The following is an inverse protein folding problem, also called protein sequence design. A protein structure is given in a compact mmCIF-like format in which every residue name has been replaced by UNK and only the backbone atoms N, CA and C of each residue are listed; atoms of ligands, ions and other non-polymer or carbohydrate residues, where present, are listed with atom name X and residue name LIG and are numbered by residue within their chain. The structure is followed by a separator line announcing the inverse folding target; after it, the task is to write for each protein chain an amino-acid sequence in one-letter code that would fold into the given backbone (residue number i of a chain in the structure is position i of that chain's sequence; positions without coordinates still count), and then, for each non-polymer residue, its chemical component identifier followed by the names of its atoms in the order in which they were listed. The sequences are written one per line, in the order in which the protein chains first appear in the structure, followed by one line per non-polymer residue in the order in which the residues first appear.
data_IF_652750142691
#
_entry.id   IF_652750142691
#
_cell.length_a   1.000
_cell.length_b   1.000
_cell.length_c   1.000
_cell.angle_alpha   90.00
_cell.angle_beta   90.00
_cell.angle_gamma   90.00
#
_symmetry.space_group_name_H-M   'P 1'
#
loop_
_entity.id
_entity.type
_entity.pdbx_description
1 polymer ?
#
# COMPACT_ATOMS: atom_id res chain seq x y z
N UNK A 1 -7.04 14.03 -12.45
CA UNK A 1 -5.22 13.77 -12.74
C UNK A 1 -4.58 13.64 -11.51
N UNK A 2 -5.53 12.79 -10.23
CA UNK A 2 -4.64 12.62 -8.86
C UNK A 2 -4.14 11.10 -8.80
N UNK A 3 -4.57 10.25 -9.59
CA UNK A 3 -4.47 8.98 -9.10
C UNK A 3 -3.55 8.05 -9.41
N UNK A 4 -2.62 8.74 -10.13
CA UNK A 4 -0.96 7.66 -10.18
C UNK A 4 0.10 8.42 -9.26
N UNK A 5 -0.26 9.35 -8.21
CA UNK A 5 0.42 10.12 -7.36
C UNK A 5 0.80 8.96 -6.25
N UNK A 6 -0.28 8.21 -5.39
CA UNK A 6 -0.82 8.11 -4.55
C UNK A 6 -0.13 6.13 -4.76
N UNK A 7 -0.01 6.00 -6.21
CA UNK A 7 0.40 4.91 -6.04
C UNK A 7 1.73 4.78 -6.25
N UNK A 8 2.69 5.61 -6.49
CA UNK A 8 3.90 5.97 -6.63
C UNK A 8 4.31 6.37 -5.24
N UNK A 9 3.90 6.96 -4.14
CA UNK A 9 4.22 7.12 -3.37
C UNK A 9 3.83 6.00 -2.62
N UNK A 10 3.11 4.97 -2.40
CA UNK A 10 3.00 4.07 -1.31
C UNK A 10 4.03 2.47 -2.33
N UNK A 11 5.16 2.67 -3.15
CA UNK A 11 5.27 2.01 -3.56
C UNK A 11 6.86 1.58 -2.77
N UNK A 12 6.40 0.44 -1.99
CA UNK A 12 8.03 -0.14 -1.04
C UNK A 12 8.91 -1.06 -2.11
N UNK A 13 10.29 -1.63 -2.01
CA UNK A 13 10.65 -2.09 -2.39
C UNK A 13 11.41 -3.62 -1.21
N UNK A 14 10.88 -4.68 -0.70
CA UNK A 14 10.85 -5.51 -0.25
C UNK A 14 12.57 -6.00 -0.33
N UNK A 15 13.70 -6.18 0.17
CA UNK A 15 15.07 -7.17 -0.24
C UNK A 15 14.70 -8.76 0.07
N UNK A 16 14.47 -9.99 -0.72
CA UNK A 16 14.29 -11.08 -0.17
C UNK A 16 15.18 -11.85 -0.70
N UNK A 17 16.05 -13.11 -0.19
CA UNK A 17 16.93 -13.73 -1.18
C UNK A 17 16.97 -14.36 -2.29
N UNK A 18 15.73 -14.42 -3.28
CA UNK A 18 15.50 -14.63 -4.64
C UNK A 18 15.30 -13.15 -4.92
N UNK A 19 15.96 -11.86 -4.79
CA UNK A 19 15.80 -10.52 -5.24
C UNK A 19 14.97 -9.20 -4.72
N UNK A 20 14.62 -8.02 -5.08
CA UNK A 20 14.45 -7.37 -4.58
C UNK A 20 12.51 -7.28 -5.27
N UNK A 21 11.67 -7.21 -4.23
CA UNK A 21 10.28 -7.66 -4.93
C UNK A 21 9.46 -6.07 -4.78
N UNK A 22 8.75 -5.69 -5.65
CA UNK A 22 8.18 -4.18 -5.24
C UNK A 22 6.86 -4.78 -4.68
N UNK A 23 6.37 -3.55 -3.85
CA UNK A 23 5.16 -3.98 -3.19
C UNK A 23 4.75 -2.23 -2.94
N UNK A 24 3.16 -2.41 -2.24
CA UNK A 24 2.61 -1.23 -1.96
C UNK A 24 2.09 -1.14 -0.69
N UNK A 25 2.90 -0.28 0.40
CA UNK A 25 2.58 -0.21 1.85
C UNK A 25 1.14 0.38 1.87
N UNK A 26 0.55 -0.18 1.99
CA UNK A 26 -1.19 0.34 2.42
C UNK A 26 -0.86 1.09 3.64
N UNK A 27 -0.08 1.22 4.71
CA UNK A 27 -0.18 2.19 5.86
C UNK A 27 0.50 3.31 4.89
N UNK A 28 0.57 3.87 4.25
CA UNK A 28 0.79 5.11 3.39
C UNK A 28 -0.29 5.76 3.17
N UNK A 29 -1.76 4.99 3.05
CA UNK A 29 -2.86 5.45 3.16
C UNK A 29 -3.12 5.71 4.27
N UNK A 30 -2.91 4.99 5.30
CA UNK A 30 -3.64 5.62 6.65
C UNK A 30 -2.55 6.94 6.70
N UNK A 31 -1.26 6.97 6.97
CA UNK A 31 -0.51 7.91 7.20
C UNK A 31 -1.35 9.43 6.64
N UNK A 32 -1.82 9.14 5.14
CA UNK A 32 -2.36 10.24 4.28
C UNK A 32 -3.99 10.86 4.56
N UNK A 33 -4.20 9.87 5.97
CA UNK A 33 -5.73 9.81 6.61
C UNK A 33 -6.77 10.23 5.23
N UNK A 34 -6.62 8.97 4.47
CA UNK A 34 -7.27 8.27 3.97
C UNK A 34 -7.97 7.43 3.88
N UNK A 35 -7.71 6.53 4.72
CA UNK A 35 -8.69 5.16 5.52
C UNK A 35 -7.55 5.28 6.63
N UNK A 36 -8.75 3.82 7.49
CA UNK A 36 -8.00 3.49 9.02
C UNK A 36 -8.06 1.50 8.72
N UNK A 37 -6.78 1.65 8.20
CA UNK A 37 -6.46 -0.36 7.72
C UNK A 37 -7.33 -0.89 8.54
N UNK A 38 -6.56 -0.27 9.91
CA UNK A 38 -7.32 -1.39 11.21
C UNK A 38 -8.65 -1.66 11.46
N UNK A 39 -9.36 -1.02 10.45
CA UNK A 39 -10.86 -0.91 11.15
C UNK A 39 -11.34 -1.92 9.45
N UNK A 40 -10.57 -2.04 8.47
CA UNK A 40 -11.30 -2.86 7.30
C UNK A 40 -11.03 -4.28 7.29
N UNK A 41 -12.35 -4.56 7.12
CA UNK A 41 -11.93 -6.23 7.08
C UNK A 41 -11.26 -6.76 6.09
N UNK A 42 -10.52 -8.06 6.41
CA UNK A 42 -9.57 -8.21 5.21
C UNK A 42 -9.48 -8.21 3.88
N UNK A 43 -10.73 -8.66 4.19
CA UNK A 43 -11.20 -8.80 2.07
C UNK A 43 -10.71 -7.24 1.49
N UNK A 44 -11.13 -6.25 2.12
CA UNK A 44 -10.84 -5.34 1.97
C UNK A 44 -9.63 -4.88 1.57
N UNK A 45 -8.70 -5.25 2.73
CA UNK A 45 -7.10 -4.89 2.53
C UNK A 45 -6.64 -5.67 1.60
N UNK A 46 -6.72 -6.84 1.01
CA UNK A 46 -6.45 -7.85 0.22
C UNK A 46 -6.85 -7.07 -1.45
N UNK A 47 -8.16 -5.80 -1.88
CA UNK A 47 -8.90 -5.35 -2.77
C UNK A 47 -7.95 -4.09 -3.04
N UNK A 48 -7.18 -3.70 -1.43
CA UNK A 48 -6.48 -2.13 -1.56
C UNK A 48 -5.06 -2.43 -2.08
N UNK A 49 -4.65 -3.57 -1.78
CA UNK A 49 -3.16 -4.08 -2.65
C UNK A 49 -3.29 -4.27 -4.04
#
# INVERSE_FOLDING_TARGET
MADTSLKEASRASLRTAQGDIAYYRLPHLEEQGLTRLSRLPFSIRVLLE
#
